data_IF_734707544214
#
_entry.id   IF_734707544214
#
_cell.length_a   1.000
_cell.length_b   1.000
_cell.length_c   1.000
_cell.angle_alpha   90.00
_cell.angle_beta   90.00
_cell.angle_gamma   90.00
#
_symmetry.space_group_name_H-M   'P 1'
#
loop_
_entity.id
_entity.type
_entity.pdbx_description
1 polymer ?
#
# COMPACT_ATOMS: atom_id res chain seq x y z
N UNK A 1 -13.17 9.50 17.44
CA UNK A 1 -11.50 10.32 17.07
C UNK A 1 -11.39 9.80 15.39
N UNK A 2 -11.09 10.98 14.46
CA UNK A 2 -10.50 10.34 13.10
C UNK A 2 -9.30 10.54 13.48
N UNK A 3 -8.41 9.16 12.97
CA UNK A 3 -6.81 9.18 13.04
C UNK A 3 -6.35 10.10 12.40
N UNK A 4 -4.83 10.08 11.78
CA UNK A 4 -4.00 10.83 11.26
C UNK A 4 -3.87 10.75 9.73
N UNK A 5 -4.62 10.23 9.56
CA UNK A 5 -5.17 9.97 7.89
C UNK A 5 -6.44 10.50 7.25
N UNK A 6 -7.56 10.53 8.46
CA UNK A 6 -8.11 10.51 8.29
C UNK A 6 -9.61 9.81 7.79
N UNK A 7 -8.88 8.48 7.63
CA UNK A 7 -9.75 7.16 7.31
C UNK A 7 -10.48 6.16 8.02
N UNK A 8 -11.01 5.32 7.54
CA UNK A 8 -11.43 4.04 8.32
C UNK A 8 -10.18 3.80 9.21
N UNK A 9 -10.45 2.83 10.66
CA UNK A 9 -10.01 1.93 11.41
C UNK A 9 -8.96 1.03 11.03
N UNK A 10 -9.72 0.17 10.35
CA UNK A 10 -9.30 -1.18 9.71
C UNK A 10 -8.23 -0.44 8.39
N UNK A 11 -8.29 0.39 7.59
CA UNK A 11 -7.61 0.82 7.03
C UNK A 11 -6.15 1.64 7.74
N UNK A 12 -6.32 2.48 8.65
CA UNK A 12 -5.37 2.86 9.33
C UNK A 12 -4.41 1.72 10.26
N UNK A 13 -5.19 0.99 10.49
CA UNK A 13 -4.00 -0.57 11.18
C UNK A 13 -3.21 -0.79 10.27
N UNK A 14 -3.59 -1.25 9.07
CA UNK A 14 -3.05 -1.33 7.63
C UNK A 14 -1.63 -0.48 7.52
N UNK A 15 -1.94 1.13 7.35
CA UNK A 15 -0.80 2.04 7.28
C UNK A 15 -0.08 2.03 8.42
N UNK A 16 -0.20 1.52 9.78
CA UNK A 16 0.47 1.38 11.03
C UNK A 16 1.04 0.55 11.32
N UNK A 17 0.52 -0.89 10.74
CA UNK A 17 1.61 -1.47 10.29
C UNK A 17 2.67 -1.61 8.98
N UNK A 18 2.51 -1.13 8.10
CA UNK A 18 3.36 -0.66 6.85
C UNK A 18 4.00 0.57 7.42
N UNK A 19 4.00 1.31 8.21
CA UNK A 19 5.01 2.36 8.67
C UNK A 19 5.55 1.62 9.82
N UNK A 20 5.75 0.65 10.42
CA UNK A 20 6.19 -0.09 11.19
C UNK A 20 7.37 -1.03 10.56
N UNK A 21 6.85 -1.50 9.33
CA UNK A 21 7.30 -2.47 8.31
C UNK A 21 8.99 -1.37 7.62
N UNK A 22 8.38 -0.89 7.22
CA UNK A 22 9.40 0.55 7.07
C UNK A 22 10.51 1.90 7.70
N UNK A 23 9.71 1.24 9.04
CA UNK A 23 10.15 2.35 9.85
C UNK A 23 10.12 4.03 9.83
N UNK A 24 9.02 4.15 9.10
CA UNK A 24 8.76 5.81 9.20
C UNK A 24 7.79 6.27 8.50
N UNK A 25 7.32 7.48 8.99
CA UNK A 25 5.86 7.77 8.48
C UNK A 25 5.43 7.79 6.97
N UNK A 26 4.19 7.38 6.81
CA UNK A 26 3.63 7.58 5.49
C UNK A 26 2.54 8.68 5.32
N UNK A 27 3.41 9.72 4.91
CA UNK A 27 2.02 11.00 5.10
C UNK A 27 1.28 10.83 3.89
N UNK A 28 -0.13 11.52 4.16
CA UNK A 28 -1.12 11.98 2.71
C UNK A 28 -0.23 13.06 1.88
N UNK A 29 -0.67 12.22 0.82
CA UNK A 29 0.09 13.62 -0.22
C UNK A 29 -1.15 13.70 -1.40
N UNK A 30 -1.30 15.00 -2.34
CA UNK A 30 -2.22 15.31 -3.10
C UNK A 30 -2.36 14.76 -4.58
N UNK A 31 -1.02 13.93 -4.78
CA UNK A 31 -0.92 12.56 -6.01
C UNK A 31 0.08 11.43 -5.71
N UNK A 32 0.30 10.67 -6.60
CA UNK A 32 0.93 9.77 -6.63
C UNK A 32 1.93 10.00 -7.38
N UNK A 33 2.85 10.62 -7.20
CA UNK A 33 4.15 10.92 -8.06
C UNK A 33 5.29 10.79 -7.33
N UNK A 34 6.40 10.40 -7.88
CA UNK A 34 8.05 10.31 -7.54
C UNK A 34 8.38 11.75 -7.47
N UNK A 35 9.49 11.87 -6.10
CA UNK A 35 9.95 11.19 -5.60
C UNK A 35 9.24 10.34 -3.92
N UNK A 36 8.10 10.85 -3.85
CA UNK A 36 7.69 11.05 -2.29
C UNK A 36 6.91 9.57 -2.41
N UNK A 37 7.03 9.71 -0.58
CA UNK A 37 6.41 8.51 -0.28
C UNK A 37 4.96 8.57 0.42
N UNK A 38 3.97 8.17 0.50
CA UNK A 38 2.54 8.81 1.19
C UNK A 38 1.51 7.95 0.30
N UNK A 39 0.06 8.27 0.91
CA UNK A 39 -1.20 7.72 0.51
C UNK A 39 -1.65 9.25 -0.23
N UNK A 40 -2.64 8.66 -0.98
CA UNK A 40 -3.97 9.52 -1.29
C UNK A 40 -4.85 8.95 -1.44
N UNK A 41 -5.32 10.05 0.00
CA UNK A 41 -7.11 10.21 0.33
C UNK A 41 -8.04 10.68 -0.30
N UNK A 42 -9.17 10.04 -0.32
CA UNK A 42 -10.23 11.15 -0.99
C UNK A 42 -11.58 10.19 -0.44
N UNK A 43 -12.65 10.79 0.06
CA UNK A 43 -14.06 10.78 0.61
C UNK A 43 -13.64 9.73 1.74
N UNK A 44 -12.31 9.88 2.48
CA UNK A 44 -12.17 8.96 3.85
C UNK A 44 -11.42 7.80 3.50
N UNK A 45 -11.10 7.55 2.06
CA UNK A 45 -10.95 5.89 1.73
C UNK A 45 -9.45 6.47 1.15
N UNK A 46 -8.10 5.26 1.03
CA UNK A 46 -7.32 5.35 0.58
C UNK A 46 -7.27 4.63 -1.19
N UNK A 47 -6.83 5.43 -2.05
CA UNK A 47 -6.97 5.06 -3.19
C UNK A 47 -6.12 5.47 -3.62
N UNK A 48 -4.88 5.44 -3.39
CA UNK A 48 -3.44 5.29 -3.58
C UNK A 48 -2.24 5.13 -2.60
N UNK A 49 -1.55 4.85 -3.29
CA UNK A 49 -0.40 4.54 -1.92
C UNK A 49 1.00 4.36 -2.81
N UNK A 50 2.44 4.31 -2.21
CA UNK A 50 3.56 4.90 -2.87
C UNK A 50 4.60 4.80 -1.54
N UNK A 51 4.98 3.31 -1.89
CA UNK A 51 5.70 2.78 -0.32
C UNK A 51 7.10 2.60 -1.96
N UNK A 52 7.79 3.18 -2.56
CA UNK A 52 8.85 2.89 -3.60
C UNK A 52 10.38 3.54 -2.70
N UNK A 53 10.99 1.79 -3.15
CA UNK A 53 12.67 2.44 -2.56
C UNK A 53 12.40 2.00 -0.30
N UNK A 54 11.30 1.61 -0.08
CA UNK A 54 11.03 1.04 1.11
C UNK A 54 11.95 0.08 1.62
N UNK A 55 12.49 -0.93 1.16
CA UNK A 55 13.03 -2.30 1.10
C UNK A 55 12.18 -2.97 1.83
N UNK A 56 10.83 -2.79 1.44
CA UNK A 56 9.52 -4.34 2.20
C UNK A 56 10.03 -5.25 1.48
N UNK A 57 9.87 -6.43 2.68
CA UNK A 57 10.16 -7.56 2.10
C UNK A 57 8.50 -8.67 1.78
N UNK A 58 8.00 -8.20 2.81
CA UNK A 58 6.29 -8.50 2.58
C UNK A 58 5.31 -7.75 2.64
N UNK A 59 3.62 -7.45 2.46
CA UNK A 59 2.98 -6.60 3.09
C UNK A 59 2.31 -7.15 4.58
N UNK A 60 0.87 -6.53 4.99
CA UNK A 60 0.24 -7.16 5.85
C UNK A 60 -0.80 -8.40 5.19
N UNK A 61 -0.60 -9.10 6.38
CA UNK A 61 -1.78 -10.09 5.55
C UNK A 61 -3.34 -9.52 5.44
N UNK A 62 -3.38 -8.81 6.38
CA UNK A 62 -5.14 -8.30 6.16
C UNK A 62 -4.94 -6.72 4.72
N UNK A 63 -3.93 -6.34 3.77
CA UNK A 63 -3.33 -5.43 3.31
C UNK A 63 -4.62 -5.40 2.01
N UNK A 64 -5.36 -6.52 1.51
CA UNK A 64 -6.72 -6.42 0.80
C UNK A 64 -7.58 -6.05 0.96
N UNK A 65 -8.22 -5.58 2.61
CA UNK A 65 -8.91 -4.82 2.95
C UNK A 65 -9.27 -3.19 2.76
N UNK A 66 -7.63 -2.38 1.90
CA UNK A 66 -7.81 -1.07 1.30
C UNK A 66 -8.40 -1.49 0.05
N UNK A 67 -10.00 -1.75 -0.03
CA UNK A 67 -10.53 -2.29 -1.30
C UNK A 67 -10.98 -1.59 -2.51
N UNK A 68 -10.53 0.55 -1.75
CA UNK A 68 -10.66 1.52 -3.06
C UNK A 68 -9.53 1.52 -3.34
N UNK A 69 -8.31 1.31 -3.11
CA UNK A 69 -7.20 1.45 -3.77
C UNK A 69 -7.00 1.44 -5.25
N UNK A 70 -6.60 2.22 -5.84
CA UNK A 70 -6.58 2.82 -7.52
C UNK A 70 -5.34 2.48 -7.95
N UNK A 71 -4.30 3.11 -6.99
CA UNK A 71 -2.96 3.08 -7.45
C UNK A 71 -1.84 2.48 -6.85
N UNK A 72 -1.00 1.44 -7.07
CA UNK A 72 0.06 0.98 -6.03
C UNK A 72 1.33 0.90 -6.62
N UNK A 73 2.54 1.91 -6.21
CA UNK A 73 3.24 1.84 -6.32
C UNK A 73 4.40 1.06 -5.17
N UNK A 74 5.10 0.13 -5.41
CA UNK A 74 5.40 -0.68 -5.01
C UNK A 74 7.33 -1.36 -5.64
N UNK A 75 7.61 -0.12 -6.33
CA UNK A 75 9.11 -0.42 -7.34
C UNK A 75 10.13 -0.25 -6.69
N UNK A 76 11.25 -1.21 -6.57
CA UNK A 76 12.12 -0.84 -6.53
C UNK A 76 12.16 -1.67 -4.34
N UNK A 77 11.97 -3.07 -4.33
CA UNK A 77 11.65 -3.31 -3.23
C UNK A 77 11.84 -4.67 -3.25
N UNK A 78 12.07 -5.18 -1.87
CA UNK A 78 12.68 -6.85 -2.11
C UNK A 78 11.30 -7.89 -1.98
N UNK A 79 10.08 -7.39 -2.36
CA UNK A 79 9.14 -8.55 -2.23
C UNK A 79 9.59 -9.94 -2.74
N UNK A 80 9.08 -10.82 -1.87
CA UNK A 80 9.15 -12.35 -2.50
C UNK A 80 7.97 -12.87 -2.85
N UNK A 81 7.05 -12.70 -2.20
CA UNK A 81 5.47 -13.00 -2.43
C UNK A 81 4.56 -11.26 -2.14
N UNK A 82 3.19 -11.73 -2.25
CA UNK A 82 2.22 -10.82 -1.58
C UNK A 82 1.51 -11.66 -1.27
N UNK A 83 0.28 -11.16 -0.28
CA UNK A 83 -0.38 -11.46 0.60
C UNK A 83 -1.71 -12.13 -0.35
N UNK A 84 -2.35 -13.49 0.28
CA UNK A 84 -3.31 -13.87 -0.70
C UNK A 84 -4.83 -13.06 -0.57
N UNK A 85 -5.07 -11.93 0.68
CA UNK A 85 -5.83 -11.07 0.33
C UNK A 85 -5.27 -10.17 -0.59
N UNK A 86 -4.49 -10.14 -1.33
CA UNK A 86 -4.16 -9.12 -2.44
C UNK A 86 -5.17 -8.70 -3.81
N UNK A 87 -5.31 -10.53 -4.01
CA UNK A 87 -6.22 -10.63 -5.02
C UNK A 87 -7.97 -10.16 -4.48
N UNK A 88 -8.32 -9.60 -3.41
CA UNK A 88 -8.96 -8.61 -2.91
C UNK A 88 -9.51 -7.32 -3.30
N UNK A 89 -8.39 -6.70 -3.71
CA UNK A 89 -7.85 -5.02 -4.57
C UNK A 89 -8.63 -5.04 -5.42
N UNK A 90 -10.22 -5.45 -5.80
CA UNK A 90 -11.06 -4.95 -7.28
C UNK A 90 -11.27 -3.44 -7.71
N UNK A 91 -10.58 -2.87 -7.12
CA UNK A 91 -10.73 -1.69 -7.52
C UNK A 91 -9.14 -1.19 -8.28
N UNK A 92 -8.21 -1.86 -8.22
CA UNK A 92 -7.08 -1.84 -8.71
C UNK A 92 -6.57 -1.50 -9.98
N UNK A 93 -6.19 -0.23 -10.71
CA UNK A 93 -5.88 -0.01 -12.14
C UNK A 93 -4.66 0.21 -12.12
N UNK A 94 -3.51 0.41 -11.51
CA UNK A 94 -2.46 0.57 -11.88
C UNK A 94 -1.87 0.67 -10.38
N UNK A 95 -0.31 -0.83 -10.86
CA UNK A 95 0.21 -1.35 -10.04
C UNK A 95 1.61 -1.61 -10.76
N UNK A 96 2.61 -1.29 -9.58
CA UNK A 96 4.00 -1.16 -10.23
C UNK A 96 4.94 -1.87 -9.18
N UNK A 97 5.37 -2.90 -9.59
CA UNK A 97 6.09 -4.04 -8.80
C UNK A 97 7.73 -4.28 -9.29
N UNK A 98 8.01 -3.55 -10.79
CA UNK A 98 9.17 -3.12 -11.15
C UNK A 98 10.69 -3.72 -9.80
N UNK A 99 11.49 -4.34 -10.10
CA UNK A 99 12.94 -4.54 -9.39
C UNK A 99 12.38 -4.69 -8.14
N UNK A 100 11.60 -5.77 -7.76
CA UNK A 100 11.04 -6.70 -6.43
C UNK A 100 11.93 -8.14 -6.58
N UNK A 101 11.55 -9.06 -5.69
CA UNK A 101 11.93 -10.31 -6.27
C UNK A 101 10.98 -11.45 -5.93
N UNK A 102 9.70 -11.01 -6.39
CA UNK A 102 8.48 -11.97 -6.72
C UNK A 102 8.90 -13.04 -7.63
N UNK A 103 8.41 -14.20 -7.23
CA UNK A 103 8.65 -15.36 -7.93
C UNK A 103 6.99 -15.68 -8.55
N UNK A 104 6.38 -15.49 -7.64
CA UNK A 104 4.50 -16.35 -8.08
C UNK A 104 4.02 -14.91 -7.20
N UNK A 105 2.75 -14.87 -8.27
CA UNK A 105 1.27 -13.79 -7.83
C UNK A 105 0.33 -14.89 -6.89
N UNK A 106 0.03 -14.32 -6.03
CA UNK A 106 -1.31 -14.85 -5.37
C UNK A 106 -2.44 -15.60 -6.70
N UNK A 107 -3.32 -16.32 -5.91
CA UNK A 107 -4.39 -17.06 -6.41
C UNK A 107 -5.41 -15.93 -6.34
N UNK A 108 -6.40 -15.77 -7.29
CA UNK A 108 -7.76 -15.08 -7.69
C UNK A 108 -8.54 -15.15 -6.22
#
# INVERSE_FOLDING_TARGET
MINKWGIAREEAEILEELEDLINRRIPVIDEIQWPFVGIKVEDKKVIGLRLCKCKLITLPDSFGQLKYLQTFHLNVNQLTTLPDSFGQLKHLQSLDLWHNKLRSLPDS
#
